data_IF_433820810528
#
_entry.id   IF_433820810528
#
_cell.length_a   1.000
_cell.length_b   1.000
_cell.length_c   1.000
_cell.angle_alpha   90.00
_cell.angle_beta   90.00
_cell.angle_gamma   90.00
#
_symmetry.space_group_name_H-M   'P 1'
#
loop_
_entity.id
_entity.type
_entity.pdbx_description
1 polymer ?
#
# COMPACT_ATOMS: atom_id res chain seq x y z
N UNK A 1 8.74 56.43 -55.19
CA UNK A 1 9.44 56.79 -54.15
C UNK A 1 8.35 56.31 -53.16
N UNK A 2 8.64 55.22 -52.23
CA UNK A 2 9.59 54.20 -52.87
C UNK A 2 8.65 52.62 -52.55
N UNK A 3 8.84 51.52 -53.13
CA UNK A 3 8.24 50.51 -53.36
C UNK A 3 8.20 49.42 -52.02
N UNK A 4 7.21 49.06 -51.04
CA UNK A 4 7.37 48.23 -49.80
C UNK A 4 7.22 47.15 -50.68
N UNK A 5 8.14 46.35 -51.23
CA UNK A 5 7.61 44.99 -51.26
C UNK A 5 7.54 43.67 -50.47
N UNK A 6 6.63 43.01 -50.41
CA UNK A 6 6.06 42.06 -50.10
C UNK A 6 6.94 40.94 -49.77
N UNK A 7 7.77 40.22 -48.82
CA UNK A 7 8.39 39.32 -48.20
C UNK A 7 7.57 38.60 -47.72
N UNK A 8 6.76 37.59 -48.56
CA UNK A 8 6.20 36.85 -47.71
C UNK A 8 6.52 35.61 -47.48
N UNK A 9 7.24 35.48 -45.56
CA UNK A 9 8.09 34.33 -45.57
C UNK A 9 6.90 33.01 -45.18
N UNK A 10 6.43 31.94 -46.18
CA UNK A 10 5.99 31.09 -45.64
C UNK A 10 6.05 29.98 -44.73
N UNK A 11 5.60 29.68 -43.47
CA UNK A 11 6.00 29.09 -42.52
C UNK A 11 6.30 27.74 -42.83
N UNK A 12 7.55 27.30 -42.94
CA UNK A 12 8.06 25.65 -43.37
C UNK A 12 7.00 24.62 -42.52
N UNK A 13 6.35 23.89 -42.91
CA UNK A 13 5.74 23.39 -42.27
C UNK A 13 6.13 22.00 -41.19
N UNK A 14 6.72 22.01 -40.53
CA UNK A 14 7.02 21.14 -39.14
C UNK A 14 6.97 19.48 -39.71
N UNK A 15 7.94 18.76 -39.68
CA UNK A 15 7.52 16.88 -40.55
C UNK A 15 7.03 16.72 -39.50
N UNK A 16 5.52 16.52 -38.88
CA UNK A 16 5.00 15.53 -38.30
C UNK A 16 5.19 14.13 -37.75
N UNK A 17 6.19 13.88 -36.96
CA UNK A 17 6.62 12.75 -36.14
C UNK A 17 5.40 11.49 -36.32
N UNK A 18 5.62 10.70 -37.39
CA UNK A 18 5.04 9.60 -37.54
C UNK A 18 5.29 8.55 -36.90
N UNK A 19 6.30 8.33 -35.85
CA UNK A 19 6.52 7.74 -34.88
C UNK A 19 5.45 6.76 -34.31
N UNK A 20 4.93 5.44 -34.19
CA UNK A 20 4.14 4.76 -33.89
C UNK A 20 3.46 5.02 -31.98
N UNK A 21 2.65 5.10 -31.93
CA UNK A 21 1.76 5.74 -30.56
C UNK A 21 2.83 4.99 -29.86
N UNK A 22 3.57 5.28 -28.29
CA UNK A 22 4.31 4.89 -27.33
C UNK A 22 3.23 4.02 -26.65
N UNK A 23 2.66 2.76 -26.70
CA UNK A 23 1.27 2.21 -26.45
C UNK A 23 1.75 2.61 -24.78
N UNK A 24 0.92 4.05 -23.73
CA UNK A 24 1.11 4.20 -22.48
C UNK A 24 0.49 2.91 -21.95
N UNK A 25 1.34 2.42 -20.82
CA UNK A 25 0.51 1.31 -19.86
C UNK A 25 -0.69 1.34 -19.35
N UNK A 26 -1.67 0.77 -19.59
CA UNK A 26 -3.02 0.80 -19.61
C UNK A 26 -3.31 0.73 -17.84
N UNK A 27 -3.09 1.59 -17.12
CA UNK A 27 -3.62 2.06 -15.94
C UNK A 27 -4.85 1.22 -15.70
N UNK A 28 -5.32 0.78 -14.72
CA UNK A 28 -6.77 0.00 -14.60
C UNK A 28 -7.46 1.22 -14.12
N UNK A 29 -8.68 0.98 -14.80
CA UNK A 29 -9.92 1.95 -14.88
C UNK A 29 -10.61 2.04 -13.43
N UNK A 30 -10.99 3.04 -12.64
CA UNK A 30 -11.18 3.47 -11.83
C UNK A 30 -12.18 2.08 -11.24
N UNK A 31 -13.08 1.57 -11.90
CA UNK A 31 -14.56 0.73 -11.69
C UNK A 31 -13.58 -0.73 -11.52
N UNK A 32 -12.35 -0.90 -12.11
CA UNK A 32 -12.18 -2.05 -11.97
C UNK A 32 -10.95 -2.43 -10.71
N UNK A 33 -10.43 -0.93 -9.56
CA UNK A 33 -9.95 -1.18 -8.65
C UNK A 33 -11.30 -1.22 -7.60
N UNK A 34 -11.85 -0.28 -7.71
CA UNK A 34 -13.27 -0.19 -6.99
C UNK A 34 -13.52 -2.06 -6.71
N UNK A 35 -14.13 -2.61 -7.92
CA UNK A 35 -14.43 -4.13 -7.53
C UNK A 35 -13.27 -5.33 -6.81
N UNK A 36 -12.17 -4.45 -7.13
CA UNK A 36 -10.93 -5.43 -6.78
C UNK A 36 -11.09 -5.08 -5.24
N UNK A 37 -10.73 -3.99 -4.80
CA UNK A 37 -11.26 -3.44 -3.44
C UNK A 37 -12.33 -4.02 -2.94
N UNK A 38 -13.24 -4.03 -3.49
CA UNK A 38 -14.89 -4.78 -3.02
C UNK A 38 -14.65 -5.99 -2.69
N UNK A 39 -13.79 -6.85 -3.59
CA UNK A 39 -13.29 -8.37 -3.61
C UNK A 39 -12.64 -8.26 -1.96
N UNK A 40 -11.79 -7.98 -2.11
CA UNK A 40 -10.62 -7.58 -0.17
C UNK A 40 -11.28 -7.62 0.45
N UNK A 41 -12.35 -6.40 0.68
CA UNK A 41 -13.46 -6.06 1.64
C UNK A 41 -14.37 -7.22 1.87
N UNK A 42 -14.68 -7.95 1.00
CA UNK A 42 -15.96 -8.88 1.21
C UNK A 42 -15.13 -10.63 1.92
N UNK A 43 -13.85 -10.20 1.60
CA UNK A 43 -12.40 -11.75 1.69
C UNK A 43 -12.75 -13.08 0.73
N UNK A 44 -13.25 -12.33 -0.38
CA UNK A 44 -13.84 -13.22 -2.04
C UNK A 44 -12.27 -13.40 -2.70
N UNK A 45 -11.22 -14.16 -2.14
CA UNK A 45 -10.35 -14.68 -2.88
C UNK A 45 -10.62 -14.99 -3.97
N UNK A 46 -11.64 -16.15 -4.91
CA UNK A 46 -11.53 -16.60 -5.82
C UNK A 46 -11.71 -15.34 -6.66
N UNK A 47 -12.70 -14.24 -6.29
CA UNK A 47 -13.39 -13.34 -7.09
C UNK A 47 -12.27 -12.40 -7.17
N UNK A 48 -11.09 -12.21 -6.43
CA UNK A 48 -9.82 -11.20 -6.72
C UNK A 48 -9.05 -11.91 -6.94
N UNK A 49 -8.92 -13.24 -7.21
CA UNK A 49 -8.38 -13.93 -8.45
C UNK A 49 -7.96 -13.29 -9.50
N UNK A 50 -10.21 -13.59 -9.92
CA UNK A 50 -10.49 -13.33 -10.87
C UNK A 50 -10.41 -12.19 -11.49
N UNK A 51 -10.73 -11.16 -10.20
CA UNK A 51 -10.79 -9.66 -11.07
C UNK A 51 -9.13 -9.38 -11.36
N UNK A 52 -8.14 -9.97 -10.10
CA UNK A 52 -6.77 -9.71 -11.00
C UNK A 52 -6.55 -10.15 -12.32
N UNK A 53 -6.77 -11.30 -12.81
CA UNK A 53 -6.03 -11.89 -13.70
C UNK A 53 -6.70 -10.92 -15.14
N UNK A 54 -8.05 -10.58 -15.15
CA UNK A 54 -8.83 -9.75 -15.69
C UNK A 54 -8.00 -8.20 -15.78
N UNK A 55 -7.44 -7.68 -15.03
CA UNK A 55 -6.82 -6.62 -14.89
C UNK A 55 -5.40 -6.41 -15.37
N UNK A 56 -4.76 -7.76 -15.40
CA UNK A 56 -3.33 -8.10 -16.02
C UNK A 56 -3.39 -8.56 -17.29
N UNK A 57 -4.30 -8.61 -18.32
CA UNK A 57 -4.28 -8.33 -19.33
C UNK A 57 -3.70 -6.74 -20.33
N UNK A 58 -3.56 -6.65 -19.50
CA UNK A 58 -2.84 -5.15 -19.58
C UNK A 58 -1.21 -5.01 -18.87
N UNK A 59 -0.03 -4.79 -19.29
CA UNK A 59 1.15 -5.17 -18.08
C UNK A 59 0.77 -4.35 -16.69
N UNK A 60 0.14 -4.83 -16.15
CA UNK A 60 0.09 -3.63 -14.87
C UNK A 60 0.46 -4.11 -13.75
N UNK A 61 1.15 -3.90 -12.66
CA UNK A 61 1.48 -3.82 -11.39
C UNK A 61 -0.01 -3.80 -9.94
N UNK A 62 -0.83 -4.52 -10.38
CA UNK A 62 -2.30 -4.19 -10.16
C UNK A 62 -2.48 -3.63 -8.33
N UNK A 63 -1.32 -4.44 -7.35
CA UNK A 63 -1.47 -4.26 -5.74
C UNK A 63 -0.80 -3.04 -5.22
N UNK A 64 -0.10 -2.18 -6.46
CA UNK A 64 0.70 -1.10 -6.06
C UNK A 64 0.18 -0.43 -6.50
N UNK A 65 -1.28 -0.25 -6.53
CA UNK A 65 -2.15 0.79 -7.30
C UNK A 65 -2.97 1.19 -5.74
N UNK A 66 -3.11 2.62 -5.52
CA UNK A 66 -3.22 3.06 -4.51
C UNK A 66 -4.83 3.37 -5.24
N UNK A 67 -6.10 3.73 -4.12
CA UNK A 67 -7.35 3.72 -4.65
C UNK A 67 -7.39 5.64 -5.27
N UNK A 68 -6.90 6.09 -6.37
CA UNK A 68 -6.77 7.32 -7.16
C UNK A 68 -8.13 7.96 -7.94
N UNK A 69 -9.29 7.78 -7.30
CA UNK A 69 -10.16 8.50 -7.85
C UNK A 69 -11.11 9.12 -7.19
N UNK A 70 -11.23 8.54 -6.29
CA UNK A 70 -12.90 8.95 -4.84
C UNK A 70 -12.35 8.79 -3.50
N UNK A 71 -11.17 7.99 -3.34
CA UNK A 71 -11.03 7.70 -1.67
C UNK A 71 -10.13 8.71 -1.09
N UNK A 72 -9.72 9.50 -0.36
CA UNK A 72 -9.30 10.20 0.46
C UNK A 72 -8.06 9.25 1.28
N UNK A 73 -8.33 8.31 1.27
CA UNK A 73 -7.35 7.29 1.77
C UNK A 73 -6.01 6.36 1.80
N UNK A 74 -5.85 6.77 -0.07
CA UNK A 74 -4.70 5.89 -0.32
C UNK A 74 -4.47 4.18 -0.71
N UNK A 75 -5.52 3.60 0.34
CA UNK A 75 -5.56 2.27 0.81
C UNK A 75 -5.48 1.41 -0.55
N UNK A 76 -5.10 0.35 -0.48
CA UNK A 76 -4.56 -0.83 -1.46
C UNK A 76 -5.44 -2.13 -0.80
N UNK A 77 -5.56 -2.97 -1.69
CA UNK A 77 -6.79 -3.88 -1.63
C UNK A 77 -5.58 -4.93 -0.21
N UNK A 78 -4.34 -4.51 0.14
CA UNK A 78 -3.39 -5.57 1.04
C UNK A 78 -3.78 -4.85 2.57
N UNK A 79 -4.02 -3.49 2.49
CA UNK A 79 -4.65 -2.28 3.89
C UNK A 79 -6.21 -2.82 4.18
N UNK A 80 -6.73 -2.89 3.15
CA UNK A 80 -8.06 -3.77 3.45
C UNK A 80 -8.47 -4.83 3.76
N UNK A 81 -7.71 -5.92 3.38
CA UNK A 81 -7.50 -7.03 3.43
C UNK A 81 -6.94 -7.95 4.88
N UNK A 82 -6.11 -6.64 5.27
CA UNK A 82 -5.16 -6.73 6.79
C UNK A 82 -6.49 -6.17 7.78
N UNK A 83 -6.97 -5.26 7.74
CA UNK A 83 -7.78 -4.29 8.49
C UNK A 83 -8.76 -5.42 8.36
N UNK A 84 -9.46 -6.42 7.89
CA UNK A 84 -10.67 -7.46 8.28
C UNK A 84 -10.16 -8.45 8.18
N UNK A 85 -9.17 -8.72 8.38
CA UNK A 85 -8.25 -9.99 9.24
C UNK A 85 -8.54 -11.30 8.18
N UNK A 86 -8.56 -10.82 6.31
CA UNK A 86 -8.82 -11.79 5.80
C UNK A 86 -6.91 -12.12 5.42
N UNK A 87 -6.35 -13.36 5.89
CA UNK A 87 -5.27 -13.67 5.80
C UNK A 87 -5.34 -14.03 5.01
N UNK A 88 -5.83 -14.81 4.10
CA UNK A 88 -5.28 -16.10 3.01
C UNK A 88 -5.25 -14.75 1.81
N UNK A 89 -6.39 -13.99 1.83
CA UNK A 89 -5.57 -12.70 0.97
C UNK A 89 -4.98 -11.58 0.89
N UNK A 90 -4.66 -11.70 2.20
CA UNK A 90 -3.06 -11.13 2.25
C UNK A 90 -1.86 -11.85 1.88
N UNK A 91 -1.64 -13.24 2.65
CA UNK A 91 -0.84 -13.82 1.38
C UNK A 91 -0.39 -13.96 0.11
N UNK A 92 -1.83 -14.06 -0.37
CA UNK A 92 -2.03 -14.21 -1.84
C UNK A 92 -1.20 -12.62 -2.38
N UNK A 93 -1.63 -11.58 -2.01
CA UNK A 93 -1.27 -10.25 -2.19
C UNK A 93 -0.22 -10.20 -2.36
N UNK A 94 0.26 -10.64 -1.27
CA UNK A 94 1.99 -10.65 -0.68
C UNK A 94 2.95 -11.40 -2.10
N UNK A 95 2.55 -12.74 -1.90
CA UNK A 95 3.46 -13.68 -2.33
C UNK A 95 3.24 -13.83 -4.30
N UNK A 96 2.07 -13.70 -4.76
CA UNK A 96 1.38 -13.78 -5.79
C UNK A 96 0.68 -12.58 -6.63
N UNK A 97 0.39 -11.56 -6.15
CA UNK A 97 0.13 -10.29 -5.96
C UNK A 97 0.72 -9.04 -6.51
N UNK A 98 2.33 -9.29 -6.00
CA UNK A 98 3.44 -8.45 -5.63
C UNK A 98 2.87 -6.85 -4.88
N UNK A 99 2.12 -7.05 -3.89
CA UNK A 99 1.91 -6.35 -3.08
C UNK A 99 3.24 -5.61 -2.35
N UNK A 100 3.13 -4.81 -2.15
CA UNK A 100 4.61 -3.91 -0.64
C UNK A 100 3.79 -3.92 0.26
N UNK A 101 4.53 -4.83 1.67
CA UNK A 101 3.64 -4.90 2.80
C UNK A 101 4.33 -3.60 3.56
N UNK A 102 5.19 -2.55 3.04
CA UNK A 102 5.73 -1.48 3.99
C UNK A 102 5.03 -0.72 3.56
N UNK A 103 4.26 -0.38 2.06
CA UNK A 103 3.13 0.37 1.30
C UNK A 103 2.29 1.55 2.55
N UNK A 104 2.64 2.55 2.61
CA UNK A 104 1.98 3.57 3.56
C UNK A 104 0.92 4.19 2.52
N UNK A 105 0.02 4.50 3.29
CA UNK A 105 -1.77 4.86 2.66
C UNK A 105 -1.26 6.77 3.24
N UNK A 106 -2.50 7.10 2.88
CA UNK A 106 -2.13 8.45 3.24
C UNK A 106 -2.29 9.24 4.54
N UNK A 107 -2.34 8.45 5.71
CA UNK A 107 -1.99 8.87 7.17
C UNK A 107 -1.18 7.96 7.67
N UNK A 108 -0.02 7.54 6.66
CA UNK A 108 1.42 6.63 6.77
C UNK A 108 1.31 5.29 7.52
N UNK A 109 -0.04 4.96 7.19
CA UNK A 109 -0.12 3.40 7.50
C UNK A 109 0.18 2.06 6.75
N UNK A 110 0.60 1.62 7.12
CA UNK A 110 1.49 0.27 6.57
C UNK A 110 0.14 -0.94 7.21
N UNK A 111 0.53 -1.75 6.43
CA UNK A 111 -0.30 -3.20 6.59
C UNK A 111 -0.67 -3.64 8.40
N UNK A 112 0.74 -3.42 8.56
CA UNK A 112 1.39 -4.03 9.97
C UNK A 112 0.23 -2.84 11.21
N UNK A 113 -0.06 -1.98 10.70
CA UNK A 113 -0.70 -0.43 11.44
C UNK A 113 -2.20 -0.72 11.32
N UNK A 114 -2.40 -1.28 10.19
CA UNK A 114 -4.01 -1.68 10.27
C UNK A 114 -4.37 -2.88 10.91
N UNK A 115 -3.74 -4.22 10.41
CA UNK A 115 -3.61 -5.60 11.28
C UNK A 115 -3.51 -5.25 13.03
N UNK A 116 -2.61 -4.24 13.85
CA UNK A 116 -3.16 -4.43 15.43
C UNK A 116 -3.68 -3.60 15.40
N UNK A 117 -4.04 -2.35 14.49
CA UNK A 117 -5.29 -1.48 14.92
C UNK A 117 -6.92 -2.55 14.90
N UNK A 118 -7.03 -3.05 14.40
CA UNK A 118 -8.18 -4.55 13.94
C UNK A 118 -7.81 -5.97 14.99
N UNK A 119 -6.60 -5.63 15.45
CA UNK A 119 -6.68 -7.05 16.69
C UNK A 119 -6.36 -8.21 15.73
N UNK A 120 -6.01 -8.33 14.32
CA UNK A 120 -5.14 -9.73 13.93
C UNK A 120 -4.04 -9.92 13.73
N UNK A 121 -3.83 -10.46 15.02
CA UNK A 121 -2.71 -11.12 15.42
C UNK A 121 -2.39 -12.40 14.35
N UNK A 122 -2.89 -12.84 13.60
CA UNK A 122 -2.65 -14.13 12.43
C UNK A 122 -1.85 -13.44 11.60
N UNK A 123 -2.41 -12.15 10.89
CA UNK A 123 -2.01 -11.05 9.88
C UNK A 123 -0.69 -11.01 10.47
N UNK A 124 -0.47 -10.14 11.97
CA UNK A 124 1.00 -9.67 12.28
C UNK A 124 1.86 -10.57 12.32
N UNK A 125 1.77 -12.26 12.98
CA UNK A 125 2.42 -13.21 12.51
C UNK A 125 3.22 -13.91 11.17
N UNK A 126 2.46 -13.52 10.39
CA UNK A 126 2.65 -13.68 9.28
C UNK A 126 3.90 -13.18 8.69
N UNK A 127 3.47 -11.09 8.56
CA UNK A 127 4.41 -10.33 8.13
C UNK A 127 5.62 -9.83 8.86
N UNK A 128 5.72 -10.60 10.23
CA UNK A 128 7.12 -10.38 11.15
C UNK A 128 7.45 -11.60 11.40
N UNK A 129 8.82 -11.78 10.96
CA UNK A 129 10.05 -10.75 11.14
C UNK A 129 10.33 -10.01 9.82
N UNK A 130 10.30 -10.76 8.64
CA UNK A 130 11.07 -10.76 7.39
C UNK A 130 10.06 -9.62 6.57
N UNK A 131 8.78 -9.76 6.64
CA UNK A 131 8.08 -9.18 5.00
C UNK A 131 7.64 -7.51 5.38
N UNK A 132 7.67 -7.08 7.01
CA UNK A 132 7.14 -5.89 7.05
C UNK A 132 7.96 -5.61 7.99
N UNK A 133 8.29 -3.73 7.92
CA UNK A 133 9.12 -3.34 8.87
C UNK A 133 8.35 -2.68 10.37
N UNK A 134 8.45 -3.28 11.73
CA UNK A 134 8.46 -3.36 13.25
C UNK A 134 7.98 -1.89 13.77
N UNK A 135 8.46 -1.11 13.26
CA UNK A 135 8.86 0.16 13.69
C UNK A 135 8.62 0.98 12.77
N UNK A 136 7.89 0.70 11.74
CA UNK A 136 7.39 1.70 10.47
C UNK A 136 6.32 2.52 11.66
N UNK A 137 6.22 4.14 11.17
CA UNK A 137 5.76 4.95 11.75
C UNK A 137 4.98 5.71 10.82
N UNK A 138 3.41 5.75 11.52
CA UNK A 138 2.24 6.51 10.77
C UNK A 138 2.39 8.29 10.68
N UNK A 139 1.72 9.00 10.13
CA UNK A 139 1.62 10.09 10.08
C UNK A 139 1.88 10.74 11.36
N UNK A 140 1.44 10.39 12.59
CA UNK A 140 1.24 10.71 14.06
C UNK A 140 2.29 9.98 14.61
N UNK A 141 3.64 9.23 14.31
CA UNK A 141 4.28 8.59 14.55
C UNK A 141 4.12 8.24 16.01
N UNK A 142 2.91 7.24 15.41
CA UNK A 142 2.58 5.82 16.14
C UNK A 142 3.08 4.20 15.23
N UNK A 143 2.85 3.30 15.81
CA UNK A 143 4.09 1.96 15.44
C UNK A 143 2.43 1.14 15.68
N UNK A 144 2.47 -0.09 14.67
CA UNK A 144 1.97 -0.85 15.34
C UNK A 144 1.36 -0.91 16.54
N UNK A 145 2.62 -0.89 17.26
CA UNK A 145 2.41 -1.41 18.82
C UNK A 145 1.67 -0.31 19.61
N UNK A 146 1.85 1.05 19.05
CA UNK A 146 0.85 1.72 19.76
C UNK A 146 -0.14 1.28 19.50
N UNK A 147 -0.98 1.63 18.01
CA UNK A 147 -2.09 1.22 18.04
C UNK A 147 -2.39 -0.04 18.91
N UNK A 148 -2.07 -1.25 18.69
CA UNK A 148 -2.14 -2.36 19.83
C UNK A 148 -2.26 -2.22 21.21
N UNK A 149 -1.68 -1.47 21.93
CA UNK A 149 -1.53 -1.10 22.94
C UNK A 149 -2.86 0.40 23.33
N UNK A 150 -3.27 0.61 22.15
CA UNK A 150 -4.16 1.86 22.64
C UNK A 150 -5.73 1.01 22.74
N UNK A 151 -5.62 -0.17 21.89
CA UNK A 151 -6.68 -0.93 21.48
C UNK A 151 -6.93 -1.31 22.73
N UNK A 152 -5.98 -2.21 23.57
CA UNK A 152 -5.82 -3.26 24.71
C UNK A 152 -5.99 -4.91 23.81
N UNK A 153 -5.03 -4.78 22.66
CA UNK A 153 -4.76 -6.13 22.56
C UNK A 153 -3.79 -7.13 23.21
N UNK A 154 -4.02 -6.79 24.44
CA UNK A 154 -3.22 -7.72 24.85
C UNK A 154 -2.48 -9.43 24.30
N UNK A 155 -2.99 -9.99 23.55
CA UNK A 155 -2.06 -11.17 22.47
C UNK A 155 -1.26 -10.77 21.58
N UNK A 156 -1.50 -9.18 20.81
CA UNK A 156 -0.62 -8.72 19.97
C UNK A 156 0.48 -8.04 20.61
N UNK A 157 0.23 -7.18 21.75
CA UNK A 157 1.02 -6.53 22.48
C UNK A 157 2.14 -7.56 22.73
N UNK A 158 1.87 -8.61 23.76
CA UNK A 158 2.31 -9.83 24.45
C UNK A 158 3.24 -10.51 23.05
N UNK A 159 2.86 -10.67 22.24
CA UNK A 159 3.60 -11.05 20.89
C UNK A 159 5.01 -10.07 20.40
N UNK A 160 4.21 -8.86 20.20
CA UNK A 160 5.10 -7.64 19.74
C UNK A 160 6.72 -7.80 20.60
N UNK A 161 6.04 -7.80 21.56
CA UNK A 161 7.09 -7.70 22.91
C UNK A 161 8.02 -8.89 23.27
N UNK A 162 7.38 -10.09 23.08
CA UNK A 162 7.79 -11.58 23.79
C UNK A 162 9.12 -12.40 22.58
N UNK A 163 8.14 -11.89 21.10
CA UNK A 163 9.19 -12.69 20.38
C UNK A 163 10.68 -12.38 20.16
N UNK A 164 11.01 -11.81 20.62
CA UNK A 164 12.35 -11.12 21.09
C UNK A 164 13.17 -11.81 22.48
N UNK A 165 12.41 -12.97 23.00
CA UNK A 165 12.51 -13.66 23.93
C UNK A 165 13.23 -15.30 24.24
N UNK A 166 13.81 -15.42 22.97
CA UNK A 166 14.43 -16.37 22.43
C UNK A 166 15.86 -16.22 22.87
N UNK A 167 16.52 -16.14 23.96
CA UNK A 167 18.22 -16.38 24.62
C UNK A 167 19.07 -15.68 23.34
N UNK A 168 19.45 -14.72 23.99
CA UNK A 168 20.90 -13.72 23.52
C UNK A 168 20.53 -12.17 23.53
N UNK A 169 21.13 -11.64 24.34
CA UNK A 169 22.03 -10.28 24.08
C UNK A 169 21.69 -9.11 23.26
N UNK A 170 21.22 -7.94 23.48
CA UNK A 170 21.21 -6.70 22.97
C UNK A 170 20.47 -6.58 21.45
N UNK A 171 19.25 -5.72 21.59
CA UNK A 171 19.02 -4.68 20.63
C UNK A 171 17.92 -4.08 20.88
N UNK A 172 17.45 -2.51 20.79
CA UNK A 172 16.44 -1.73 21.05
C UNK A 172 15.18 -2.01 20.38
N UNK A 173 14.63 -2.98 19.48
CA UNK A 173 14.46 -3.00 18.23
C UNK A 173 12.90 -2.93 17.84
N UNK A 174 11.97 -2.91 18.61
CA UNK A 174 10.79 -3.42 18.65
C UNK A 174 9.72 -2.28 18.81
N UNK A 175 9.80 -1.13 18.86
CA UNK A 175 9.24 0.33 19.46
C UNK A 175 8.58 0.42 20.43
N UNK A 176 8.89 -0.42 21.74
CA UNK A 176 8.56 -0.28 22.96
C UNK A 176 8.94 1.46 23.14
N UNK A 177 9.89 1.71 22.96
CA UNK A 177 10.72 3.10 23.07
C UNK A 177 10.37 4.01 22.26
N UNK A 178 9.79 3.70 21.14
CA UNK A 178 9.20 4.59 19.89
C UNK A 178 8.24 5.87 20.60
N UNK A 179 8.59 6.70 20.66
CA UNK A 179 7.68 8.05 20.66
C UNK A 179 6.68 8.54 19.54
N UNK A 180 5.49 8.70 20.04
CA UNK A 180 4.55 8.98 18.72
C UNK A 180 4.86 10.87 19.08
N UNK A 181 4.34 11.70 17.98
CA UNK A 181 4.60 13.12 17.54
C UNK A 181 4.53 13.75 18.71
N UNK A 182 3.21 13.34 20.07
CA UNK A 182 2.77 13.84 20.92
C UNK A 182 3.84 13.24 22.23
N UNK A 183 4.61 12.81 21.97
CA UNK A 183 5.57 12.10 22.61
C UNK A 183 5.18 11.24 23.92
N UNK A 184 4.00 10.47 23.41
CA UNK A 184 3.99 8.94 24.04
C UNK A 184 4.42 8.13 23.59
N UNK A 185 4.88 6.81 24.90
CA UNK A 185 5.16 5.43 24.48
C UNK A 185 4.09 4.40 24.37
N UNK A 186 4.04 3.75 23.71
CA UNK A 186 3.16 2.53 23.10
C UNK A 186 2.84 1.82 24.67
N UNK A 187 3.71 1.63 25.71
CA UNK A 187 3.54 1.48 27.15
C UNK A 187 3.78 2.33 27.97
#
# INVERSE_FOLDING_TARGET
EDEDDEEFVYPISEPQDNSPPVLQPKHPSPAQLESLYAAASSGDLPLLKRLFRNALEGNVEPFSLSNDSSSRTGLTALHIAASRGYLDIVIWCIEEGGAIPNWEDKEGETVLHKAALNGHLPIIKYLLPDKADVNAKDADGWTALHNACSKGYLDIVRWLCESGGAADEQDDVRGVDVRSKGGWTPL
#
